data_IF_646823464595
#
_entry.id   IF_646823464595
#
_cell.length_a   1.000
_cell.length_b   1.000
_cell.length_c   1.000
_cell.angle_alpha   90.00
_cell.angle_beta   90.00
_cell.angle_gamma   90.00
#
_symmetry.space_group_name_H-M   'P 1'
#
loop_
_entity.id
_entity.type
_entity.pdbx_description
1 polymer ?
#
# COMPACT_ATOMS: atom_id res chain seq x y z
N UNK A 1 16.86 19.22 14.45
CA UNK A 1 16.68 17.71 13.50
C UNK A 1 15.24 17.54 14.23
N UNK A 2 14.45 17.43 12.92
CA UNK A 2 12.68 17.07 12.78
C UNK A 2 12.27 15.66 14.08
N UNK A 3 12.18 15.57 14.48
CA UNK A 3 11.70 14.25 15.39
C UNK A 3 10.93 13.40 14.42
N UNK A 4 11.15 11.93 13.98
CA UNK A 4 10.44 11.26 13.58
C UNK A 4 9.84 10.06 13.95
N UNK A 5 8.81 9.51 14.39
CA UNK A 5 8.18 8.59 15.14
C UNK A 5 7.46 7.79 14.15
N UNK A 6 7.53 6.80 14.55
CA UNK A 6 6.29 5.63 13.79
C UNK A 6 5.80 4.74 14.92
N UNK A 7 4.28 5.14 14.60
CA UNK A 7 3.25 4.63 15.42
C UNK A 7 2.59 3.88 14.62
N UNK A 8 1.23 3.54 15.63
CA UNK A 8 -0.18 2.69 14.92
C UNK A 8 -1.18 3.81 14.52
N UNK A 9 -1.29 3.38 13.22
CA UNK A 9 -2.79 4.08 12.84
C UNK A 9 -3.95 4.68 13.19
N UNK A 10 -4.21 5.88 13.20
CA UNK A 10 -5.28 6.35 13.97
C UNK A 10 -6.32 6.30 12.63
N UNK A 11 -8.06 6.69 13.32
CA UNK A 11 -8.97 6.62 12.26
C UNK A 11 -9.03 8.38 11.78
N UNK A 12 -8.48 8.69 12.53
CA UNK A 12 -8.14 10.50 12.25
C UNK A 12 -6.48 11.04 11.07
N UNK A 13 -5.78 9.89 10.80
CA UNK A 13 -4.58 9.53 9.95
C UNK A 13 -5.14 9.60 8.23
N UNK A 14 -6.79 9.16 8.06
CA UNK A 14 -7.31 8.21 7.41
C UNK A 14 -7.05 9.62 5.52
N UNK A 15 -7.11 10.57 5.86
CA UNK A 15 -7.08 11.61 5.02
C UNK A 15 -5.29 11.53 4.69
N UNK A 16 -4.79 11.69 5.37
CA UNK A 16 -3.60 11.98 5.59
C UNK A 16 -2.90 10.69 4.72
N UNK A 17 -2.89 9.11 4.87
CA UNK A 17 -2.74 8.39 4.35
C UNK A 17 -3.27 8.25 3.17
N UNK A 18 -4.50 8.40 2.38
CA UNK A 18 -4.94 8.77 1.22
C UNK A 18 -3.91 9.74 0.41
N UNK A 19 -3.63 11.16 0.95
CA UNK A 19 -2.27 11.77 -0.06
C UNK A 19 -1.29 11.68 0.49
N UNK A 20 -0.92 10.65 0.83
CA UNK A 20 0.33 10.03 0.57
C UNK A 20 0.58 9.18 -0.38
N UNK A 21 -0.73 8.38 -0.11
CA UNK A 21 -0.63 7.57 -1.27
C UNK A 21 -0.74 8.14 -2.74
N UNK A 22 -1.37 9.65 -3.01
CA UNK A 22 -1.69 10.36 -4.17
C UNK A 22 -0.11 10.78 -4.75
N UNK A 23 0.43 11.11 -3.64
CA UNK A 23 2.30 12.27 -3.55
C UNK A 23 2.91 10.84 -3.59
N UNK A 24 2.65 9.83 -4.11
CA UNK A 24 3.65 8.43 -4.21
C UNK A 24 3.14 7.66 -5.93
N UNK A 25 1.98 7.69 -6.22
CA UNK A 25 1.39 6.81 -7.02
C UNK A 25 2.08 6.76 -8.37
N UNK A 26 2.78 7.65 -8.85
CA UNK A 26 2.83 8.32 -10.25
C UNK A 26 4.33 7.59 -9.88
N UNK A 27 4.88 6.08 -9.75
CA UNK A 27 6.33 5.86 -9.79
C UNK A 27 7.21 6.13 -8.76
N UNK A 28 6.27 6.46 -7.53
CA UNK A 28 7.02 7.67 -6.68
C UNK A 28 7.06 8.60 -6.59
N UNK A 29 6.13 9.40 -7.40
CA UNK A 29 6.03 11.22 -7.93
C UNK A 29 4.44 11.29 -7.53
N UNK A 30 4.36 12.40 -7.49
CA UNK A 30 2.70 12.82 -7.27
C UNK A 30 1.93 12.61 -8.27
N UNK A 31 0.94 11.44 -8.11
CA UNK A 31 -0.42 11.84 -9.31
C UNK A 31 -1.19 12.49 -9.00
N UNK A 32 -1.12 13.92 -8.42
CA UNK A 32 -2.16 14.41 -8.41
C UNK A 32 -2.66 14.97 -9.85
N UNK A 33 -3.83 14.91 -10.35
CA UNK A 33 -4.53 15.33 -11.14
C UNK A 33 -4.27 14.39 -12.49
N UNK A 34 -3.56 13.26 -12.59
CA UNK A 34 -3.12 12.31 -13.18
C UNK A 34 -4.77 11.55 -13.91
N UNK A 35 -5.79 11.30 -12.69
CA UNK A 35 -6.57 10.73 -13.01
C UNK A 35 -7.69 12.31 -12.80
N UNK A 36 -9.05 11.33 -13.09
CA UNK A 36 -10.36 12.10 -12.88
C UNK A 36 -10.47 12.19 -11.66
N UNK A 37 -10.57 11.40 -10.77
CA UNK A 37 -10.46 11.53 -9.23
C UNK A 37 -8.96 11.07 -8.66
N UNK A 38 -8.49 12.28 -7.75
CA UNK A 38 -7.02 12.17 -7.34
C UNK A 38 -7.22 10.95 -6.11
N UNK A 39 -8.50 10.71 -5.45
CA UNK A 39 -8.90 9.24 -4.46
C UNK A 39 -8.90 8.06 -5.36
N UNK A 40 -8.92 8.10 -6.31
CA UNK A 40 -9.09 6.57 -7.06
C UNK A 40 -8.01 5.76 -6.49
N UNK A 41 -6.60 6.19 -6.82
CA UNK A 41 -5.60 5.65 -6.26
C UNK A 41 -5.54 5.11 -5.06
N UNK A 42 -5.57 6.02 -3.89
CA UNK A 42 -5.79 5.64 -2.40
C UNK A 42 -7.10 4.84 -2.39
N UNK A 43 -8.33 4.81 -3.17
CA UNK A 43 -9.43 3.75 -3.04
C UNK A 43 -9.22 2.36 -3.29
N UNK A 44 -7.74 2.30 -4.12
CA UNK A 44 -7.48 0.87 -4.22
C UNK A 44 -6.59 0.04 -3.96
N UNK A 45 -5.54 1.01 -2.94
CA UNK A 45 -4.22 0.78 -2.81
C UNK A 45 -3.59 1.15 -1.41
N UNK A 46 -4.72 1.96 -0.58
CA UNK A 46 -4.53 2.83 0.61
C UNK A 46 -5.56 2.91 1.70
N UNK A 47 -6.90 2.80 1.43
CA UNK A 47 -7.98 3.04 1.65
C UNK A 47 -8.52 1.86 2.82
N UNK A 48 -8.87 0.70 1.83
CA UNK A 48 -9.36 -0.58 2.02
C UNK A 48 -8.82 -1.02 3.20
N UNK A 49 -7.72 -1.06 3.03
CA UNK A 49 -6.67 -1.85 4.32
C UNK A 49 -6.58 -1.30 5.77
N UNK A 50 -6.67 0.29 5.86
CA UNK A 50 -6.57 0.79 6.96
C UNK A 50 -8.00 0.60 7.49
N UNK A 51 -9.42 0.56 6.74
CA UNK A 51 -10.59 0.44 7.04
C UNK A 51 -11.25 -0.99 7.19
N UNK A 52 -10.19 -1.62 6.87
CA UNK A 52 -10.06 -3.37 7.02
C UNK A 52 -9.42 -3.70 8.57
N UNK A 53 -8.02 -3.46 8.02
CA UNK A 53 -7.11 -3.90 9.10
C UNK A 53 -6.36 -2.82 9.52
N UNK A 54 -7.04 -1.62 10.86
CA UNK A 54 -6.11 -0.47 10.71
C UNK A 54 -5.37 -0.85 11.80
N UNK A 55 -5.12 -1.87 12.62
CA UNK A 55 -4.08 -2.33 13.88
C UNK A 55 -3.09 -3.27 12.96
N UNK A 56 -3.03 -3.27 11.68
CA UNK A 56 -1.60 -3.60 10.56
C UNK A 56 -1.38 -2.16 9.97
N UNK A 57 -1.63 -0.98 10.08
CA UNK A 57 -1.49 -0.10 9.33
C UNK A 57 -0.38 1.08 10.62
N UNK A 58 0.50 1.24 9.93
CA UNK A 58 1.93 2.41 11.00
C UNK A 58 2.14 3.41 9.87
N UNK A 59 2.34 4.48 10.56
CA UNK A 59 2.31 5.63 10.11
C UNK A 59 4.05 6.31 10.69
N UNK A 60 4.49 7.30 9.79
CA UNK A 60 5.49 7.74 10.08
C UNK A 60 4.95 9.58 10.40
N UNK A 61 5.32 9.54 11.07
CA UNK A 61 4.86 11.54 12.08
C UNK A 61 5.88 11.96 12.18
N UNK A 62 6.43 13.24 11.34
CA UNK A 62 7.42 14.40 11.75
C UNK A 62 6.91 15.08 12.89
N UNK A 63 6.81 15.08 13.90
CA UNK A 63 6.04 15.77 15.12
C UNK A 63 6.15 17.16 15.03
N UNK A 64 7.83 17.94 14.61
CA UNK A 64 7.97 19.68 14.45
C UNK A 64 7.86 19.99 13.14
N UNK A 65 7.14 19.10 12.55
CA UNK A 65 6.08 19.74 11.19
C UNK A 65 5.20 20.96 11.38
N UNK A 66 4.89 21.74 10.54
CA UNK A 66 3.88 22.41 10.28
C UNK A 66 3.24 22.19 9.96
N UNK A 67 1.60 21.68 11.13
CA UNK A 67 0.27 21.04 11.30
C UNK A 67 -0.30 21.32 9.74
N UNK A 68 0.26 22.25 9.37
CA UNK A 68 -0.91 22.79 8.13
C UNK A 68 -0.78 21.36 6.65
N UNK A 69 -1.63 21.82 5.87
CA UNK A 69 -2.03 21.13 4.65
C UNK A 69 -2.56 19.75 5.00
N UNK A 70 -2.75 19.18 3.57
CA UNK A 70 -3.19 17.70 3.26
C UNK A 70 -2.23 16.33 4.17
N UNK A 71 -1.17 16.53 4.45
CA UNK A 71 -1.03 16.07 5.43
C UNK A 71 -0.67 16.07 7.17
N UNK A 72 -1.68 17.11 7.53
CA UNK A 72 -1.49 17.43 9.08
C UNK A 72 -2.54 15.92 9.65
N UNK A 73 -1.88 15.62 10.78
CA UNK A 73 -2.18 14.58 11.55
C UNK A 73 -2.48 15.47 13.14
N UNK A 74 -2.86 14.67 14.39
CA UNK A 74 -3.09 15.56 15.50
C UNK A 74 -1.70 15.80 16.17
N UNK A 75 -0.39 15.03 15.90
CA UNK A 75 0.71 14.55 16.06
C UNK A 75 1.80 15.24 15.35
N UNK A 76 1.53 16.30 14.32
CA UNK A 76 2.33 16.45 13.66
C UNK A 76 1.94 16.32 11.56
N UNK A 77 3.10 16.10 10.86
CA UNK A 77 2.53 16.01 9.97
C UNK A 77 3.21 14.40 9.27
N UNK A 78 2.36 13.39 8.81
CA UNK A 78 2.47 12.35 8.58
C UNK A 78 3.07 12.16 7.12
N UNK A 79 4.27 11.67 6.72
CA UNK A 79 5.17 11.21 5.79
C UNK A 79 5.40 10.14 5.22
N UNK A 80 4.58 9.00 5.65
CA UNK A 80 4.73 7.56 4.96
C UNK A 80 3.79 6.79 6.34
N UNK A 81 3.50 5.43 5.56
CA UNK A 81 3.04 4.54 5.85
C UNK A 81 3.20 2.99 5.13
N UNK A 82 3.25 1.84 6.38
CA UNK A 82 3.00 0.75 6.12
C UNK A 82 1.90 -0.01 6.59
N UNK A 83 0.94 -0.76 5.59
CA UNK A 83 -0.38 -0.61 5.23
C UNK A 83 -0.15 -2.45 5.58
N UNK A 84 -1.09 -3.16 5.95
CA UNK A 84 -0.82 -4.54 5.30
C UNK A 84 -2.19 -5.37 5.67
N UNK A 85 -2.26 -6.60 5.53
CA UNK A 85 -3.86 -7.52 5.52
C UNK A 85 -3.04 -8.69 6.13
N UNK A 86 -3.55 -9.79 7.00
CA UNK A 86 -3.13 -10.73 7.54
C UNK A 86 -3.42 -11.92 6.98
N UNK A 87 -4.47 -11.77 6.00
CA UNK A 87 -4.59 -13.24 5.05
C UNK A 87 -5.28 -12.25 3.97
N UNK A 88 -4.49 -12.38 2.27
CA UNK A 88 -5.01 -12.07 1.40
C UNK A 88 -6.62 -12.62 1.07
N UNK A 89 -6.74 -13.98 0.90
CA UNK A 89 -8.01 -14.54 0.43
C UNK A 89 -9.26 -13.92 1.22
N UNK A 90 -9.17 -13.73 2.74
CA UNK A 90 -9.85 -13.13 3.46
C UNK A 90 -10.18 -11.59 3.03
N UNK A 91 -9.20 -11.03 2.94
CA UNK A 91 -9.51 -9.64 2.40
C UNK A 91 -10.44 -9.60 1.36
N UNK A 92 -9.69 -10.17 0.19
CA UNK A 92 -10.14 -9.90 -1.16
C UNK A 92 -12.07 -10.48 -1.15
N UNK A 93 -12.53 -11.25 0.09
CA UNK A 93 -13.90 -11.93 0.19
C UNK A 93 -14.28 -10.65 0.95
N UNK A 94 -13.69 -9.97 1.81
CA UNK A 94 -14.30 -8.44 2.44
C UNK A 94 -14.53 -7.81 1.74
N UNK A 95 -13.62 -7.97 0.35
CA UNK A 95 -13.62 -6.39 -0.39
C UNK A 95 -14.71 -6.65 -1.20
N UNK A 96 -14.81 -7.83 -1.89
CA UNK A 96 -16.07 -7.99 -2.67
C UNK A 96 -17.22 -7.43 -2.28
N UNK A 97 -17.41 -7.99 -0.72
CA UNK A 97 -18.95 -7.89 -0.19
C UNK A 97 -18.86 -6.82 0.50
N UNK A 98 -18.32 -5.67 1.10
CA UNK A 98 -18.49 -4.70 1.92
C UNK A 98 -17.31 -3.48 0.86
N UNK A 99 -16.77 -3.41 0.39
CA UNK A 99 -15.96 -2.46 -0.29
C UNK A 99 -15.99 -2.07 -1.67
N UNK A 100 -16.65 -3.10 -2.37
CA UNK A 100 -17.20 -2.75 -3.71
C UNK A 100 -17.98 -2.15 -4.47
N UNK A 101 -19.34 -2.18 -3.42
CA UNK A 101 -20.54 -1.87 -3.67
C UNK A 101 -20.29 -0.12 -3.81
N UNK A 102 -19.84 0.23 -2.71
CA UNK A 102 -19.55 1.69 -2.41
C UNK A 102 -18.31 2.38 -3.34
N UNK A 103 -17.33 1.45 -3.96
CA UNK A 103 -16.92 2.03 -4.64
C UNK A 103 -16.96 2.10 -6.15
N UNK A 104 -17.90 1.08 -6.23
CA UNK A 104 -18.55 1.17 -7.78
C UNK A 104 -20.09 2.27 -7.68
N UNK A 105 -20.30 2.43 -6.52
CA UNK A 105 -21.29 3.79 -6.34
C UNK A 105 -20.69 5.05 -6.58
N UNK A 106 -19.49 4.99 -6.48
CA UNK A 106 -18.49 6.38 -6.81
C UNK A 106 -17.81 6.59 -7.43
N UNK A 107 -17.74 5.08 -8.36
CA UNK A 107 -16.80 5.59 -9.76
C UNK A 107 -17.76 4.68 -10.50
N UNK A 108 -18.95 5.00 -11.16
CA UNK A 108 -19.97 4.58 -11.98
C UNK A 108 -19.44 4.06 -13.39
N UNK A 109 -19.13 4.90 -14.26
CA UNK A 109 -18.13 4.77 -15.86
C UNK A 109 -17.04 4.83 -15.41
N UNK A 110 -16.17 3.84 -16.20
CA UNK A 110 -14.90 4.27 -16.36
C UNK A 110 -14.81 5.46 -17.40
N UNK A 111 -13.66 6.11 -16.83
CA UNK A 111 -13.23 7.35 -17.75
C UNK A 111 -12.26 7.43 -18.75
N UNK A 112 -11.69 8.32 -19.69
CA UNK A 112 -10.88 7.93 -20.58
C UNK A 112 -9.29 7.88 -19.96
N UNK A 113 -8.92 6.73 -20.84
CA UNK A 113 -7.58 6.75 -19.95
C UNK A 113 -6.77 8.29 -20.16
N UNK A 114 -6.33 8.29 -19.06
CA UNK A 114 -5.58 9.38 -18.97
C UNK A 114 -3.84 9.60 -18.69
N UNK A 115 -3.91 8.45 -17.87
CA UNK A 115 -2.12 7.58 -17.80
C UNK A 115 -1.70 7.13 -19.15
N UNK A 116 -0.27 8.21 -19.42
CA UNK A 116 0.51 7.50 -20.55
C UNK A 116 1.11 5.87 -20.64
N UNK A 117 1.19 5.43 -19.03
CA UNK A 117 1.24 3.93 -19.00
C UNK A 117 0.30 3.25 -18.62
N UNK A 118 -0.27 1.97 -19.53
CA UNK A 118 -1.32 1.47 -19.49
C UNK A 118 -1.90 0.12 -18.16
N UNK A 119 -0.93 0.27 -18.01
CA UNK A 119 -0.76 -0.44 -15.99
C UNK A 119 -1.47 0.51 -14.70
N UNK A 120 -1.03 1.87 -15.48
CA UNK A 120 -2.09 2.87 -14.46
C UNK A 120 -2.98 3.95 -14.98
N UNK A 121 -3.45 3.13 -16.11
CA UNK A 121 -4.82 3.92 -16.58
C UNK A 121 -5.80 3.89 -15.63
N UNK A 122 -6.56 4.93 -15.61
CA UNK A 122 -7.82 5.08 -15.33
C UNK A 122 -8.55 4.18 -15.06
N UNK A 123 -8.70 3.43 -16.37
CA UNK A 123 -9.70 2.32 -16.41
C UNK A 123 -9.03 0.79 -15.88
N UNK A 124 -7.71 0.99 -15.47
CA UNK A 124 -7.02 -0.30 -14.65
C UNK A 124 -6.98 0.16 -13.97
N UNK A 125 -7.17 1.19 -12.99
CA UNK A 125 -7.64 1.50 -11.92
C UNK A 125 -8.96 1.39 -11.87
N UNK A 126 -10.32 1.63 -12.15
CA UNK A 126 -11.26 0.88 -12.14
C UNK A 126 -11.40 -0.48 -12.29
N UNK A 127 -10.56 -1.44 -12.86
CA UNK A 127 -10.97 -2.62 -13.07
C UNK A 127 -10.28 -2.97 -11.43
N UNK A 128 -9.09 -2.59 -11.26
CA UNK A 128 -8.69 -3.43 -10.15
C UNK A 128 -9.31 -3.40 -8.79
N UNK A 129 -10.07 -1.73 -8.41
CA UNK A 129 -10.99 -1.30 -7.93
C UNK A 129 -12.46 -2.74 -7.53
N UNK A 130 -13.12 -3.00 -8.88
CA UNK A 130 -14.09 -4.20 -8.67
C UNK A 130 -13.80 -5.23 -8.65
N UNK A 131 -12.50 -5.53 -9.17
CA UNK A 131 -11.66 -7.18 -9.24
C UNK A 131 -10.74 -7.92 -8.09
N UNK A 132 -11.15 -7.82 -6.57
CA UNK A 132 -10.55 -8.08 -5.76
C UNK A 132 -9.60 -9.38 -5.09
N UNK A 133 -10.40 -10.38 -6.83
CA UNK A 133 -9.83 -11.76 -6.69
C UNK A 133 -8.22 -11.64 -7.79
N UNK A 134 -8.06 -10.54 -7.83
CA UNK A 134 -6.59 -10.05 -8.33
C UNK A 134 -5.89 -10.33 -7.78
N UNK A 135 -5.96 -9.97 -6.03
CA UNK A 135 -4.65 -10.03 -5.71
C UNK A 135 -4.32 -11.45 -5.38
N UNK A 136 -5.42 -12.76 -5.25
CA UNK A 136 -5.00 -14.11 -5.33
C UNK A 136 -4.83 -14.91 -6.87
N UNK A 137 -5.46 -14.33 -7.81
CA UNK A 137 -5.81 -14.73 -8.77
C UNK A 137 -4.05 -14.71 -9.59
N UNK A 138 -3.59 -16.65 -10.11
CA UNK A 138 -2.09 -16.79 -10.45
C UNK A 138 -1.42 -17.00 -9.29
N UNK A 139 -1.89 -16.58 -7.95
CA UNK A 139 -0.78 -16.92 -6.95
C UNK A 139 -0.64 -18.94 -7.00
N UNK A 140 0.70 -19.49 -6.67
CA UNK A 140 0.76 -20.94 -6.71
C UNK A 140 0.08 -21.99 -5.40
N UNK A 141 -0.19 -22.95 -5.53
CA UNK A 141 -0.56 -23.42 -4.16
C UNK A 141 0.43 -23.59 -3.21
N UNK A 142 0.44 -22.90 -1.73
CA UNK A 142 1.35 -23.32 -1.33
C UNK A 142 2.12 -21.91 -0.75
N UNK A 143 1.99 -20.29 -1.72
CA UNK A 143 2.44 -19.17 -1.34
C UNK A 143 1.61 -18.44 -0.37
N UNK A 144 -0.01 -18.57 -0.47
CA UNK A 144 -0.85 -17.63 0.67
C UNK A 144 -0.48 -19.21 1.95
N UNK A 145 -0.38 -20.01 1.90
CA UNK A 145 0.45 -20.98 2.87
C UNK A 145 1.28 -20.48 4.01
N UNK A 146 2.39 -19.89 3.05
CA UNK A 146 3.60 -19.65 3.79
C UNK A 146 3.30 -17.92 3.80
N UNK A 147 2.70 -17.45 2.65
CA UNK A 147 3.18 -15.97 2.82
C UNK A 147 1.69 -15.42 2.82
N UNK A 148 0.94 -15.44 3.43
CA UNK A 148 -1.28 -15.26 3.54
C UNK A 148 -1.05 -13.47 3.81
N UNK A 149 -0.62 -12.81 4.38
CA UNK A 149 -0.24 -11.16 4.38
C UNK A 149 0.20 -10.46 3.13
N UNK A 150 -0.62 -9.50 2.97
CA UNK A 150 -0.08 -8.89 1.72
C UNK A 150 0.38 -7.05 2.29
N UNK A 151 1.08 -6.47 1.83
CA UNK A 151 1.49 -4.90 2.45
C UNK A 151 1.54 -4.11 0.74
N UNK A 152 1.27 -3.05 1.55
CA UNK A 152 1.66 -1.68 0.42
C UNK A 152 2.52 -0.73 1.77
N UNK A 153 3.56 0.18 0.60
CA UNK A 153 4.27 0.92 1.82
C UNK A 153 4.55 2.27 1.24
N UNK A 154 4.44 2.88 1.64
CA UNK A 154 4.62 4.49 0.36
C UNK A 154 5.22 5.33 1.95
N UNK A 155 6.68 6.37 1.53
CA UNK A 155 7.13 7.48 1.50
C UNK A 155 6.91 8.66 0.40
N UNK A 156 7.18 9.94 1.46
CA UNK A 156 6.85 10.88 0.31
C UNK A 156 8.53 11.07 -0.09
N UNK A 157 8.97 12.04 -0.98
CA UNK A 157 10.12 11.88 -1.40
C UNK A 157 11.16 12.17 -0.24
N UNK A 158 10.93 13.71 0.02
CA UNK A 158 11.85 14.48 1.48
C UNK A 158 11.96 13.23 2.36
N UNK A 159 10.77 11.79 2.59
CA UNK A 159 10.97 11.30 4.18
C UNK A 159 11.94 9.94 3.47
N UNK A 160 12.23 9.83 2.15
CA UNK A 160 13.12 8.63 1.85
C UNK A 160 14.39 8.68 2.18
N UNK A 161 15.27 7.61 1.69
CA UNK A 161 16.58 7.64 2.31
C UNK A 161 16.78 7.93 3.86
N UNK A 162 15.94 7.83 4.65
CA UNK A 162 16.36 8.28 6.03
C UNK A 162 16.00 6.66 7.15
N UNK A 163 15.77 5.51 6.05
CA UNK A 163 15.88 4.48 6.99
C UNK A 163 14.51 3.95 7.54
N UNK A 164 13.70 4.56 7.43
CA UNK A 164 12.35 5.24 7.68
C UNK A 164 11.68 3.89 7.23
N UNK A 165 11.88 3.63 5.66
CA UNK A 165 10.92 2.67 5.24
C UNK A 165 11.75 1.10 5.83
N UNK A 166 12.63 0.30 6.13
CA UNK A 166 12.83 -0.70 6.88
C UNK A 166 12.45 -0.45 8.20
N UNK A 167 12.50 0.60 9.26
CA UNK A 167 11.90 0.64 10.80
C UNK A 167 10.32 0.23 10.24
N UNK A 168 9.59 0.53 9.15
CA UNK A 168 7.86 0.50 8.85
C UNK A 168 8.02 -0.87 8.58
N UNK A 169 8.92 -1.35 7.78
CA UNK A 169 8.59 -3.35 8.01
C UNK A 169 8.94 -4.03 8.64
N UNK A 170 9.52 -3.98 9.25
CA UNK A 170 10.05 -4.09 10.49
C UNK A 170 9.21 -4.36 11.90
N UNK A 171 8.52 -3.05 12.06
CA UNK A 171 7.03 -2.69 12.69
C UNK A 171 6.21 -3.90 12.06
N UNK A 172 6.13 -3.50 11.06
CA UNK A 172 4.95 -4.52 10.37
C UNK A 172 5.13 -5.95 10.79
N UNK A 173 6.55 -6.77 10.04
CA UNK A 173 6.60 -8.07 11.06
C UNK A 173 6.60 -8.47 11.72
N UNK A 174 6.93 -7.54 12.94
CA UNK A 174 6.57 -7.96 14.14
C UNK A 174 5.15 -8.02 14.77
N UNK A 175 4.33 -7.01 14.05
CA UNK A 175 2.69 -6.86 14.53
C UNK A 175 2.63 -8.42 13.86
N UNK A 176 2.98 -8.49 12.84
CA UNK A 176 2.41 -9.81 12.08
C UNK A 176 2.62 -11.42 12.52
N UNK A 177 3.85 -11.29 12.91
CA UNK A 177 4.70 -12.33 13.93
C UNK A 177 3.84 -12.58 14.90
N UNK A 178 3.68 -11.15 15.98
CA UNK A 178 2.68 -11.97 17.02
C UNK A 178 1.25 -11.91 16.74
N UNK A 179 1.33 -12.12 15.88
CA UNK A 179 -0.63 -12.47 15.28
C UNK A 179 -0.61 -14.50 14.71
N UNK A 180 1.08 -14.64 14.37
CA UNK A 180 0.98 -15.82 14.31
C UNK A 180 1.37 -15.86 12.47
N UNK A 181 1.52 -15.10 11.65
CA UNK A 181 1.38 -14.73 10.31
C UNK A 181 2.60 -15.10 9.90
N UNK A 182 2.66 -16.44 9.43
CA UNK A 182 4.33 -17.18 8.93
C UNK A 182 5.01 -15.92 7.68
N UNK A 183 4.14 -15.39 7.18
CA UNK A 183 5.31 -14.19 6.31
C UNK A 183 4.18 -13.27 5.24
N UNK A 184 4.82 -12.49 4.82
CA UNK A 184 3.87 -11.52 4.02
C UNK A 184 4.41 -11.48 3.15
N UNK A 185 3.62 -11.07 1.35
CA UNK A 185 4.35 -10.87 0.10
C UNK A 185 3.85 -9.47 -0.33
N UNK A 186 4.49 -9.37 -1.84
CA UNK A 186 4.11 -7.68 -2.35
C UNK A 186 4.49 -7.76 -3.69
N UNK A 187 3.58 -7.35 -4.29
CA UNK A 187 3.91 -7.02 -5.62
C UNK A 187 4.53 -4.98 -5.74
N UNK A 188 5.58 -4.99 -7.64
CA UNK A 188 5.49 -3.75 -7.16
C UNK A 188 5.33 -3.35 -8.94
N UNK A 189 5.46 -2.44 -9.00
CA UNK A 189 6.02 -2.14 -10.65
C UNK A 189 7.42 -2.24 -11.08
N UNK A 190 7.41 -3.13 -12.41
CA UNK A 190 8.72 -3.68 -12.67
C UNK A 190 9.74 -3.03 -13.02
N UNK A 191 9.16 -1.63 -13.77
CA UNK A 191 9.79 -0.50 -14.08
C UNK A 191 10.19 0.42 -12.49
N UNK A 192 9.68 -0.11 -11.16
CA UNK A 192 10.20 0.63 -9.93
C UNK A 192 11.68 0.23 -9.83
N UNK A 193 12.99 0.70 -10.40
CA UNK A 193 13.78 -0.63 -9.98
C UNK A 193 14.47 -0.21 -8.37
N UNK A 194 14.04 0.84 -8.01
CA UNK A 194 14.15 1.35 -6.65
C UNK A 194 13.36 0.56 -5.89
N UNK A 195 12.46 0.27 -6.46
CA UNK A 195 11.42 -0.52 -5.14
C UNK A 195 12.30 -1.55 -5.11
N UNK A 196 12.37 -2.64 -6.01
CA UNK A 196 13.15 -3.43 -6.52
C UNK A 196 14.19 -3.75 -5.42
N UNK A 197 15.52 -2.70 -5.27
CA UNK A 197 16.90 -2.92 -4.71
C UNK A 197 16.28 -2.36 -3.24
N UNK A 198 15.20 -1.58 -2.92
CA UNK A 198 15.00 -1.52 -1.29
C UNK A 198 14.60 -3.27 -0.96
N UNK A 199 13.57 -3.69 -1.51
CA UNK A 199 13.13 -4.73 -0.96
C UNK A 199 13.93 -6.29 -1.36
N UNK A 200 15.03 -6.22 -1.74
CA UNK A 200 16.65 -6.69 -2.02
C UNK A 200 17.33 -6.54 -0.60
N UNK A 201 17.11 -5.54 -0.23
CA UNK A 201 18.32 -4.73 0.76
C UNK A 201 17.44 -5.27 2.17
N UNK A 202 16.49 -5.56 2.32
CA UNK A 202 15.33 -6.20 3.19
C UNK A 202 15.41 -7.45 3.73
N UNK A 203 16.05 -8.29 2.69
CA UNK A 203 15.56 -9.77 2.26
C UNK A 203 14.59 -10.34 1.48
N UNK A 204 13.88 -9.77 0.81
CA UNK A 204 12.87 -10.39 0.16
C UNK A 204 13.29 -11.17 -0.73
N UNK A 205 12.49 -12.41 -0.92
CA UNK A 205 12.96 -13.49 -2.45
C UNK A 205 12.02 -13.12 -3.20
N UNK A 206 11.94 -13.65 -4.41
CA UNK A 206 10.95 -14.05 -5.21
C UNK A 206 10.05 -15.01 -5.08
N UNK A 207 8.90 -15.00 -4.85
CA UNK A 207 8.23 -16.33 -4.99
C UNK A 207 7.82 -17.32 -5.96
N UNK A 208 7.06 -18.19 -5.98
CA UNK A 208 7.13 -19.38 -7.21
C UNK A 208 5.73 -18.62 -8.38
N UNK A 209 5.17 -17.46 -7.93
CA UNK A 209 4.92 -16.77 -9.23
C UNK A 209 5.08 -15.98 -9.53
N UNK A 210 6.40 -15.33 -9.35
CA UNK A 210 7.02 -14.44 -9.91
C UNK A 210 7.14 -14.22 -10.87
N UNK A 211 7.01 -13.30 -12.05
CA UNK A 211 7.69 -13.44 -13.18
C UNK A 211 7.52 -11.64 -13.68
N UNK A 212 8.90 -11.78 -14.85
CA UNK A 212 9.22 -10.27 -14.64
C UNK A 212 8.16 -9.20 -15.14
N UNK A 213 7.01 -9.35 -15.90
CA UNK A 213 6.15 -8.58 -15.95
C UNK A 213 5.15 -8.39 -14.86
N UNK A 214 5.15 -9.49 -13.94
CA UNK A 214 4.21 -9.16 -12.74
C UNK A 214 4.93 -9.94 -11.24
N UNK A 215 5.96 -9.18 -10.65
CA UNK A 215 6.95 -9.29 -9.93
C UNK A 215 5.99 -9.78 -8.47
N UNK A 216 6.37 -10.74 -7.78
CA UNK A 216 6.41 -11.08 -6.70
C UNK A 216 7.29 -10.85 -5.61
N UNK A 217 7.20 -10.73 -4.58
CA UNK A 217 8.18 -10.47 -3.32
C UNK A 217 7.64 -11.04 -2.25
N UNK A 218 8.02 -12.27 -1.69
CA UNK A 218 8.27 -12.80 -0.37
C UNK A 218 9.12 -12.51 0.60
N UNK A 219 8.87 -12.45 2.41
CA UNK A 219 9.36 -12.43 3.21
C UNK A 219 8.93 -12.96 4.41
N UNK A 220 9.55 -13.73 5.20
CA UNK A 220 8.78 -14.31 6.39
C UNK A 220 8.94 -13.06 7.83
N UNK A 221 8.10 -13.79 8.53
CA UNK A 221 7.71 -12.65 9.91
C UNK A 221 8.73 -12.80 10.83
N UNK A 222 9.15 -13.83 10.77
CA UNK A 222 9.77 -14.35 11.98
C UNK A 222 11.55 -15.06 11.30
#
# INVERSE_FOLDING_TARGET
MTETMIRPYRTSDRHAVAEVCVRTAAGGSDARGVYSDDLLMPEVYALPYVDHAPDLAFVVVQQDADPSGPLAVDDGRLVGYVIAVADTAEFATWWEREWTPGFVARHPVAGPATAADPSYSEDALLKDGRDPQRMVRGLQGGELETHPAHLHIDLVPEAQGQGLGRRLVDTLRAALAARGVPGVHLGYDPANTRARAFYDRLGFVELASHTPTRPLLGITTG
#
